data_IF_951980396892
#
_entry.id   IF_951980396892
#
_cell.length_a   1.000
_cell.length_b   1.000
_cell.length_c   1.000
_cell.angle_alpha   90.00
_cell.angle_beta   90.00
_cell.angle_gamma   90.00
#
_symmetry.space_group_name_H-M   'P 1'
#
loop_
_entity.id
_entity.type
_entity.pdbx_description
1 polymer ?
#
# COMPACT_ATOMS: atom_id res chain seq x y z
N UNK A 1 4.53 18.58 12.16
CA UNK A 1 3.97 17.25 12.95
C UNK A 1 2.66 17.52 13.52
N UNK A 2 1.83 17.17 12.73
CA UNK A 2 0.29 16.83 12.91
C UNK A 2 0.15 15.48 14.63
N UNK A 3 -0.02 16.50 15.59
CA UNK A 3 -0.54 15.59 16.31
C UNK A 3 -1.81 15.21 16.17
N UNK A 4 -1.92 14.10 15.40
CA UNK A 4 -3.31 13.65 15.18
C UNK A 4 -3.53 12.76 16.44
N UNK A 5 -4.79 12.74 17.25
CA UNK A 5 -5.14 12.16 18.56
C UNK A 5 -5.53 10.07 17.99
N UNK A 6 -5.73 10.53 16.62
CA UNK A 6 -5.92 8.92 16.23
C UNK A 6 -4.37 8.49 15.41
N UNK A 7 -4.38 7.25 15.39
CA UNK A 7 -3.83 6.36 14.76
C UNK A 7 -4.27 5.87 13.09
N UNK A 8 -3.56 6.07 12.21
CA UNK A 8 -4.30 6.01 10.76
C UNK A 8 -3.89 4.99 9.66
N UNK A 9 -4.77 4.00 9.85
CA UNK A 9 -3.75 2.71 9.73
C UNK A 9 -4.77 2.30 8.02
N UNK A 10 -3.66 1.96 7.37
CA UNK A 10 -4.29 1.31 6.00
C UNK A 10 -4.01 -0.34 5.60
N UNK A 11 -5.04 -0.70 5.76
CA UNK A 11 -5.67 -2.59 5.39
C UNK A 11 -5.52 -2.19 4.11
N UNK A 12 -4.09 -3.08 3.52
CA UNK A 12 -3.44 -3.09 2.45
C UNK A 12 -4.38 -4.79 2.49
N UNK A 13 -4.39 -5.15 0.92
CA UNK A 13 -4.98 -6.49 0.39
C UNK A 13 -6.52 -6.85 0.80
N UNK A 14 -6.95 -8.00 0.09
CA UNK A 14 -8.16 -8.41 0.13
C UNK A 14 -8.68 -8.61 1.22
N UNK A 15 -9.55 -7.10 1.87
CA UNK A 15 -10.51 -7.77 3.09
C UNK A 15 -11.67 -8.06 2.61
N UNK A 16 -12.15 -9.22 3.36
CA UNK A 16 -13.83 -9.71 3.10
C UNK A 16 -14.55 -8.21 4.58
N UNK A 17 -15.82 -8.11 3.79
CA UNK A 17 -16.31 -7.45 4.41
C UNK A 17 -16.94 -7.79 5.57
N UNK A 18 -16.90 -9.41 5.73
CA UNK A 18 -16.76 -9.66 7.39
C UNK A 18 -15.94 -9.32 8.66
N UNK A 19 -14.84 -9.48 7.43
CA UNK A 19 -13.24 -8.67 8.46
C UNK A 19 -13.56 -7.25 9.02
N UNK A 20 -14.11 -7.04 7.99
CA UNK A 20 -14.20 -5.20 8.51
C UNK A 20 -14.73 -5.05 9.00
N UNK A 21 -16.52 -5.57 9.18
CA UNK A 21 -17.59 -5.65 9.77
C UNK A 21 -17.12 -5.66 11.61
N UNK A 22 -16.67 -7.46 11.43
CA UNK A 22 -15.93 -7.56 12.88
C UNK A 22 -15.23 -6.82 13.52
N UNK A 23 -14.36 -5.86 12.93
CA UNK A 23 -13.03 -5.04 13.59
C UNK A 23 -13.80 -3.55 13.82
N UNK A 24 -14.73 -3.22 12.68
CA UNK A 24 -15.50 -1.75 12.50
C UNK A 24 -16.43 -1.89 14.10
N UNK A 25 -16.89 -2.99 14.62
CA UNK A 25 -17.47 -3.16 16.37
C UNK A 25 -16.68 -2.88 16.82
N UNK A 26 -15.13 -2.71 17.13
CA UNK A 26 -14.53 -2.75 17.94
C UNK A 26 -14.62 -1.43 18.39
N UNK A 27 -14.72 -1.09 19.79
CA UNK A 27 -14.69 0.39 20.35
C UNK A 27 -13.39 1.26 20.54
N UNK A 28 -12.23 0.72 19.79
CA UNK A 28 -11.06 1.47 19.45
C UNK A 28 -10.85 2.14 18.25
N UNK A 29 -11.55 1.71 17.57
CA UNK A 29 -11.44 1.41 15.85
C UNK A 29 -12.66 2.27 15.26
N UNK A 30 -12.34 3.23 14.64
CA UNK A 30 -13.42 3.52 13.37
C UNK A 30 -13.25 3.30 12.36
N UNK A 31 -13.76 2.89 11.57
CA UNK A 31 -13.58 2.02 9.94
C UNK A 31 -14.05 2.78 8.93
N UNK A 32 -13.26 3.56 8.47
CA UNK A 32 -13.24 4.69 7.42
C UNK A 32 -13.54 4.54 6.10
N UNK A 33 -14.81 4.08 5.40
CA UNK A 33 -14.75 3.56 3.89
C UNK A 33 -14.44 4.62 3.18
N UNK A 34 -14.14 4.44 2.22
CA UNK A 34 -14.71 5.55 0.65
C UNK A 34 -15.73 5.93 0.17
N UNK A 35 -15.95 7.23 0.56
CA UNK A 35 -17.73 7.49 0.04
C UNK A 35 -17.35 6.51 -1.40
N UNK A 36 -18.38 6.07 -1.94
CA UNK A 36 -19.33 5.56 -2.88
C UNK A 36 -18.98 6.87 -3.94
N UNK A 37 -18.62 6.85 -5.14
CA UNK A 37 -18.17 8.13 -6.38
C UNK A 37 -19.74 7.60 -6.84
N UNK A 38 -19.76 8.79 -6.72
CA UNK A 38 -21.96 8.86 -7.31
C UNK A 38 -21.63 8.15 -8.76
N UNK A 39 -20.82 8.36 -9.79
CA UNK A 39 -20.37 7.64 -11.01
C UNK A 39 -19.18 6.84 -11.13
N UNK A 40 -19.30 5.66 -11.50
CA UNK A 40 -18.37 4.30 -11.74
C UNK A 40 -16.75 4.82 -12.53
N UNK A 41 -16.14 6.08 -12.23
CA UNK A 41 -15.12 6.38 -13.21
C UNK A 41 -14.14 7.26 -11.71
N UNK A 42 -14.38 7.37 -10.46
CA UNK A 42 -13.79 8.24 -9.50
C UNK A 42 -12.29 7.56 -9.74
N UNK A 43 -11.01 8.08 -9.46
CA UNK A 43 -9.81 7.90 -9.62
C UNK A 43 -9.89 7.21 -8.20
N UNK A 44 -8.71 6.19 -8.16
CA UNK A 44 -9.18 5.40 -7.05
C UNK A 44 -7.93 5.74 -6.07
N UNK A 45 -7.03 7.00 -6.26
CA UNK A 45 -5.95 7.88 -5.85
C UNK A 45 -6.82 8.94 -5.03
N UNK A 46 -7.61 9.73 -5.56
CA UNK A 46 -8.96 10.34 -5.19
C UNK A 46 -10.20 10.08 -3.79
N UNK A 47 -10.33 8.45 -3.96
CA UNK A 47 -11.36 8.09 -3.08
C UNK A 47 -10.41 7.67 -1.59
N UNK A 48 -9.07 6.77 -2.17
CA UNK A 48 -8.19 6.45 -0.90
C UNK A 48 -8.29 8.21 0.09
N UNK A 49 -8.04 9.62 -0.99
CA UNK A 49 -7.30 10.24 -0.35
C UNK A 49 -8.47 10.99 0.52
N UNK A 50 -9.61 11.21 0.09
CA UNK A 50 -10.88 11.34 0.91
C UNK A 50 -10.99 10.48 2.04
N UNK A 51 -10.91 9.42 2.07
CA UNK A 51 -10.99 8.48 3.12
C UNK A 51 -10.19 8.16 4.31
N UNK A 52 -8.48 8.83 3.68
CA UNK A 52 -7.06 9.26 4.80
C UNK A 52 -7.66 10.64 5.69
N UNK A 53 -8.21 11.67 5.12
CA UNK A 53 -8.25 12.66 5.10
C UNK A 53 -9.68 12.56 6.44
N UNK A 54 -10.47 11.67 6.11
CA UNK A 54 -11.82 11.74 7.34
C UNK A 54 -11.25 10.64 8.65
N UNK A 55 -10.06 9.89 7.96
CA UNK A 55 -9.40 9.03 9.31
C UNK A 55 -8.91 9.92 10.04
N UNK A 56 -7.57 10.86 9.14
CA UNK A 56 -7.41 12.37 10.29
C UNK A 56 -8.12 12.81 11.53
N UNK A 57 -8.96 13.32 11.05
CA UNK A 57 -10.34 13.59 11.87
C UNK A 57 -11.02 12.20 13.12
N UNK A 58 -10.67 11.54 12.88
CA UNK A 58 -11.41 10.43 13.52
C UNK A 58 -11.11 10.52 14.80
N UNK A 59 -12.32 10.43 16.25
CA UNK A 59 -11.94 10.71 17.79
C UNK A 59 -11.32 9.20 18.25
N UNK A 60 -11.58 8.08 17.70
CA UNK A 60 -11.40 7.12 18.11
C UNK A 60 -9.41 6.40 18.22
N UNK A 61 -9.15 5.87 19.34
CA UNK A 61 -7.55 5.41 19.30
C UNK A 61 -7.01 5.48 17.84
N UNK A 62 -7.72 4.19 16.82
CA UNK A 62 -7.40 3.85 15.59
C UNK A 62 -8.62 4.32 14.62
N UNK A 63 -8.19 4.69 13.48
CA UNK A 63 -8.76 5.27 11.94
C UNK A 63 -8.00 3.77 11.37
N UNK A 64 -9.04 2.89 10.56
CA UNK A 64 -8.62 2.31 9.98
C UNK A 64 -9.32 1.87 8.48
N UNK A 65 -8.38 2.09 7.61
CA UNK A 65 -9.40 2.45 6.11
C UNK A 65 -8.69 1.08 5.15
N UNK A 66 -9.93 0.75 5.07
CA UNK A 66 -9.68 -0.42 3.38
C UNK A 66 -9.31 0.19 1.93
N UNK A 67 -8.92 0.47 1.85
CA UNK A 67 -8.58 1.47 0.74
C UNK A 67 -6.96 2.59 0.52
N UNK A 68 -6.18 2.36 -0.12
CA UNK A 68 -5.00 2.58 -0.20
C UNK A 68 -4.61 3.31 -2.02
N UNK A 69 -3.92 4.64 -1.41
CA UNK A 69 -3.57 5.10 -2.38
C UNK A 69 -2.49 4.80 -3.50
N UNK A 70 -1.50 4.04 -2.56
CA UNK A 70 -0.89 3.38 -3.32
C UNK A 70 -1.16 1.56 -4.05
N UNK A 71 -2.69 1.44 -3.94
CA UNK A 71 -2.94 0.38 -4.31
C UNK A 71 -2.70 -0.43 -6.13
N UNK A 72 -3.12 1.24 -6.66
CA UNK A 72 -3.14 0.49 -8.36
C UNK A 72 -1.00 0.17 -8.48
N UNK A 73 -0.05 1.12 -7.87
CA UNK A 73 0.92 0.92 -7.68
C UNK A 73 1.17 -0.43 -7.05
N UNK A 74 0.91 -0.79 -5.85
CA UNK A 74 0.68 -2.50 -5.55
C UNK A 74 0.43 -3.45 -6.68
N UNK A 75 -1.11 -3.13 -7.32
CA UNK A 75 -1.18 -3.93 -8.68
C UNK A 75 -0.49 -4.31 -9.52
N UNK A 76 -0.12 -2.83 -9.96
CA UNK A 76 1.33 -2.64 -11.22
C UNK A 76 2.92 -3.70 -11.09
N UNK A 77 2.78 -3.43 -9.74
CA UNK A 77 4.18 -4.04 -9.29
C UNK A 77 4.29 -5.17 -8.96
N UNK A 78 2.84 -5.73 -8.35
CA UNK A 78 2.42 -7.38 -8.94
C UNK A 78 2.51 -8.57 -9.60
N UNK A 79 2.02 -7.26 -10.78
CA UNK A 79 2.35 -7.64 -12.64
C UNK A 79 3.07 -7.99 -13.08
N UNK A 80 3.97 -7.74 -12.24
CA UNK A 80 6.02 -7.36 -12.95
C UNK A 80 6.06 -8.94 -12.98
N UNK A 81 5.38 -9.56 -11.78
CA UNK A 81 6.01 -10.92 -10.84
C UNK A 81 5.15 -12.00 -11.69
N UNK A 82 4.05 -11.93 -12.39
CA UNK A 82 3.27 -12.83 -13.23
C UNK A 82 3.60 -13.70 -14.11
N UNK A 83 3.99 -15.04 -13.66
CA UNK A 83 4.68 -15.80 -14.77
C UNK A 83 3.91 -16.15 -15.74
N UNK A 84 2.75 -16.13 -15.65
CA UNK A 84 1.81 -16.53 -16.88
C UNK A 84 2.12 -15.34 -17.71
N UNK A 85 1.35 -13.71 -17.61
CA UNK A 85 1.60 -12.72 -18.39
C UNK A 85 2.65 -11.74 -17.65
N UNK A 86 3.90 -11.72 -17.43
CA UNK A 86 4.82 -11.02 -16.89
C UNK A 86 4.71 -9.19 -17.54
N UNK A 87 3.96 -8.36 -17.00
CA UNK A 87 3.74 -7.35 -17.26
C UNK A 87 5.27 -6.28 -17.28
N UNK A 88 5.79 -5.62 -18.32
CA UNK A 88 6.99 -4.93 -18.31
C UNK A 88 6.78 -3.29 -17.06
N UNK A 89 8.01 -2.82 -16.84
CA UNK A 89 7.93 -1.95 -15.65
C UNK A 89 6.90 -0.97 -15.91
N UNK A 90 6.83 -0.46 -17.26
CA UNK A 90 6.50 0.67 -17.51
C UNK A 90 4.82 1.09 -17.01
N UNK A 91 4.14 -0.27 -16.68
CA UNK A 91 2.86 0.49 -16.06
C UNK A 91 2.62 0.51 -14.69
N UNK A 92 3.86 0.00 -14.16
CA UNK A 92 4.44 0.13 -12.82
C UNK A 92 4.89 1.96 -12.47
N UNK A 93 5.57 1.94 -13.50
CA UNK A 93 6.23 3.73 -13.83
C UNK A 93 5.11 4.63 -14.16
N UNK A 94 4.02 4.32 -14.77
CA UNK A 94 2.47 5.17 -14.87
C UNK A 94 2.05 5.49 -13.53
N UNK A 95 1.64 4.02 -13.04
CA UNK A 95 1.12 4.55 -11.72
C UNK A 95 1.90 4.68 -10.72
N UNK A 96 2.94 4.73 -10.44
CA UNK A 96 3.87 5.94 -9.36
C UNK A 96 4.34 7.16 -9.76
N UNK A 97 4.37 7.52 -10.88
CA UNK A 97 4.29 8.56 -11.55
C UNK A 97 2.75 9.17 -11.08
N UNK A 98 1.85 8.52 -11.08
CA UNK A 98 0.43 9.00 -10.93
C UNK A 98 0.44 9.69 -9.15
N UNK A 99 0.51 8.53 -8.58
CA UNK A 99 0.86 8.33 -7.31
C UNK A 99 1.75 9.63 -6.78
N UNK A 100 2.91 9.83 -7.08
CA UNK A 100 4.21 11.02 -6.67
C UNK A 100 3.60 12.45 -6.87
N UNK A 101 2.60 12.55 -8.37
CA UNK A 101 2.02 13.41 -8.40
C UNK A 101 0.95 14.16 -7.06
N UNK A 102 0.45 12.89 -7.41
CA UNK A 102 -0.67 13.30 -6.12
C UNK A 102 -0.12 13.38 -4.91
N UNK A 103 0.65 12.68 -4.28
CA UNK A 103 1.58 13.39 -3.19
C UNK A 103 1.89 14.35 -3.36
N UNK A 104 3.07 15.16 -4.24
CA UNK A 104 3.14 16.24 -4.24
C UNK A 104 2.32 17.19 -4.45
N UNK A 105 1.33 17.13 -4.98
CA UNK A 105 0.36 17.99 -4.60
C UNK A 105 -0.55 18.27 -3.36
N UNK A 106 0.33 17.45 -2.59
CA UNK A 106 -0.54 17.29 -1.27
C UNK A 106 -2.11 16.63 -0.83
N UNK A 107 -1.97 16.05 -2.34
CA UNK A 107 -3.31 15.31 -2.19
C UNK A 107 -3.76 14.02 -0.81
N UNK A 108 -2.66 13.59 -1.04
CA UNK A 108 -2.85 12.72 0.59
C UNK A 108 -1.24 12.36 1.07
N UNK A 109 -1.02 12.02 2.64
CA UNK A 109 -0.16 11.52 3.26
C UNK A 109 -0.21 10.20 3.30
N UNK A 110 0.98 9.52 3.80
CA UNK A 110 1.09 8.64 3.82
C UNK A 110 0.14 7.96 5.19
N UNK A 111 -0.11 6.86 5.68
CA UNK A 111 -0.62 6.67 6.98
C UNK A 111 0.45 6.22 7.86
N UNK A 112 -0.23 6.11 9.07
CA UNK A 112 0.81 5.99 10.33
C UNK A 112 1.17 4.81 10.00
N UNK A 113 0.80 3.95 9.30
CA UNK A 113 0.70 2.27 9.33
C UNK A 113 0.08 1.45 8.30
N UNK A 114 0.65 0.54 7.51
CA UNK A 114 0.53 -0.79 7.35
C UNK A 114 -0.39 -1.83 7.50
N UNK A 115 -1.52 -2.43 7.69
CA UNK A 115 -1.76 -3.99 7.95
C UNK A 115 -2.16 -4.26 6.81
N UNK A 116 -1.24 -5.25 6.83
CA UNK A 116 -1.33 -6.37 5.47
C UNK A 116 -1.72 -7.44 5.96
N UNK A 117 -2.71 -7.97 5.01
CA UNK A 117 -3.13 -9.32 5.10
C UNK A 117 -2.59 -10.08 4.27
N UNK A 118 -1.68 -10.85 4.60
CA UNK A 118 -1.19 -11.68 3.84
C UNK A 118 -2.22 -13.02 3.02
N UNK A 119 -1.95 -13.55 2.26
CA UNK A 119 -2.74 -14.69 1.79
C UNK A 119 -1.79 -15.79 2.39
N UNK A 120 -2.85 -16.80 2.33
CA UNK A 120 -2.33 -18.17 2.76
C UNK A 120 -0.72 -19.21 1.96
N UNK A 121 -0.62 -18.58 0.49
CA UNK A 121 0.29 -18.82 -0.12
C UNK A 121 1.22 -18.06 0.49
N UNK A 122 1.44 -16.53 0.80
CA UNK A 122 2.42 -15.64 1.05
C UNK A 122 3.18 -15.83 2.14
N UNK A 123 2.47 -16.35 2.93
CA UNK A 123 3.00 -16.84 4.38
C UNK A 123 3.84 -18.13 4.66
N UNK A 124 3.75 -19.35 3.20
CA UNK A 124 4.27 -19.76 3.41
C UNK A 124 5.85 -19.33 2.52
N UNK A 125 5.89 -18.54 1.73
CA UNK A 125 6.97 -18.30 0.68
C UNK A 125 7.67 -16.99 1.76
N UNK A 126 7.57 -16.72 2.79
CA UNK A 126 8.62 -15.62 3.42
C UNK A 126 9.58 -15.30 3.39
N UNK A 127 10.23 -16.08 2.34
CA UNK A 127 12.23 -15.75 2.37
C UNK A 127 12.19 -15.21 0.69
N UNK A 128 10.97 -15.67 0.12
CA UNK A 128 10.98 -14.49 -1.45
C UNK A 128 9.52 -13.42 -1.09
N UNK A 129 10.19 -12.05 -1.00
CA UNK A 129 9.24 -11.04 -0.69
C UNK A 129 9.05 -10.38 -2.14
N UNK A 130 9.53 -11.15 -3.41
CA UNK A 130 9.62 -10.48 -4.80
C UNK A 130 8.15 -9.88 -4.83
N UNK A 131 7.04 -10.34 -5.36
CA UNK A 131 5.85 -10.42 -6.02
C UNK A 131 4.94 -9.17 -4.17
N UNK A 132 5.05 -9.09 -3.38
CA UNK A 132 4.43 -8.07 -3.07
C UNK A 132 5.16 -6.90 -2.69
N UNK A 133 4.08 -5.57 -3.29
CA UNK A 133 4.98 -4.30 -2.66
C UNK A 133 5.14 -3.80 -1.21
N UNK A 134 3.48 -4.26 -0.41
CA UNK A 134 3.76 -3.89 0.53
C UNK A 134 4.80 -4.63 1.60
N UNK A 135 5.77 -6.02 1.14
CA UNK A 135 6.07 -6.85 2.28
C UNK A 135 7.44 -6.87 1.76
N UNK A 136 7.43 -6.42 0.28
CA UNK A 136 8.71 -6.29 -0.14
C UNK A 136 9.35 -4.77 0.32
N UNK A 137 9.25 -3.65 -1.50
CA UNK A 137 9.76 -2.52 -0.89
C UNK A 137 9.23 -1.66 0.14
N UNK A 138 7.82 -1.48 0.44
CA UNK A 138 7.59 -0.19 1.28
C UNK A 138 7.87 -1.57 2.83
N UNK A 139 8.32 -2.28 2.83
CA UNK A 139 8.34 -3.19 4.73
C UNK A 139 9.70 -2.41 4.62
N UNK A 140 10.65 -2.49 2.92
CA UNK A 140 12.52 -2.47 3.62
C UNK A 140 11.99 -0.97 3.65
N UNK A 141 11.66 0.27 3.34
CA UNK A 141 11.59 1.30 3.36
C UNK A 141 11.39 1.63 4.77
N UNK A 142 10.50 1.13 5.58
CA UNK A 142 10.23 1.44 7.05
C UNK A 142 9.59 -0.08 7.87
N UNK A 143 10.55 -1.17 8.17
CA UNK A 143 10.19 -2.43 8.60
C UNK A 143 9.29 -2.25 10.04
N UNK A 144 8.97 -1.16 10.79
CA UNK A 144 8.23 -0.88 11.81
C UNK A 144 6.65 -0.26 11.42
N UNK A 145 6.45 -0.11 10.33
CA UNK A 145 5.20 0.91 9.71
C UNK A 145 4.49 -0.13 9.02
N UNK A 146 5.13 -1.22 8.96
CA UNK A 146 4.59 -2.77 8.06
C UNK A 146 3.99 -3.82 8.67
N UNK A 147 3.41 -3.87 9.33
CA UNK A 147 2.93 -5.35 10.09
C UNK A 147 1.26 -6.27 9.03
N UNK A 148 2.05 -7.30 9.57
CA UNK A 148 1.57 -8.51 8.79
C UNK A 148 0.45 -9.35 9.45
N UNK A 149 -1.07 -9.48 8.83
CA UNK A 149 -1.81 -10.38 9.73
C UNK A 149 -1.71 -11.97 8.36
N UNK A 150 -0.82 -12.62 9.44
CA UNK A 150 -1.22 -13.96 8.87
C UNK A 150 -2.67 -14.97 8.98
N UNK A 151 -3.12 -14.72 8.83
CA UNK A 151 -4.28 -15.74 8.95
C UNK A 151 -5.03 -15.99 7.51
N UNK A 152 -5.89 -17.04 7.55
CA UNK A 152 -6.52 -17.33 6.38
C UNK A 152 -8.21 -17.44 6.56
N UNK A 153 -8.08 -17.60 7.24
CA UNK A 153 -10.13 -17.92 7.97
C UNK A 153 -10.72 -16.18 8.49
N UNK A 154 -11.70 -15.80 7.65
CA UNK A 154 -11.94 -14.59 7.91
C UNK A 154 -12.18 -13.61 9.57
N UNK A 155 -12.80 -15.08 10.58
CA UNK A 155 -12.71 -14.19 12.27
C UNK A 155 -11.28 -14.34 12.33
N UNK A 156 -10.34 -15.45 12.19
CA UNK A 156 -8.85 -14.90 12.39
C UNK A 156 -8.31 -14.03 12.25
N UNK A 157 -8.24 -13.27 10.82
CA UNK A 157 -8.07 -11.90 10.30
C UNK A 157 -8.36 -10.81 11.14
N UNK A 158 -9.70 -10.74 11.67
CA UNK A 158 -10.50 -9.90 12.43
C UNK A 158 -9.39 -9.65 13.57
N UNK A 159 -9.48 -11.30 14.52
CA UNK A 159 -8.63 -11.14 15.78
C UNK A 159 -7.24 -10.41 15.38
N UNK A 160 -6.56 -10.90 14.12
CA UNK A 160 -5.24 -10.78 14.17
C UNK A 160 -4.65 -9.18 13.53
N UNK A 161 -6.18 -8.60 13.48
CA UNK A 161 -6.04 -7.18 12.84
C UNK A 161 -6.17 -6.38 14.24
N UNK A 162 -7.03 -6.40 15.02
CA UNK A 162 -7.06 -6.30 16.46
C UNK A 162 -6.07 -6.26 16.95
N UNK A 163 -5.62 -7.40 17.34
CA UNK A 163 -3.65 -7.70 18.27
C UNK A 163 -2.84 -6.94 17.14
N UNK A 164 -2.77 -7.09 15.81
CA UNK A 164 -1.82 -6.20 15.68
C UNK A 164 -2.01 -4.73 16.00
N UNK A 165 -3.27 -3.66 15.81
CA UNK A 165 -3.26 -2.65 16.15
C UNK A 165 -2.74 -2.19 17.36
N UNK A 166 -2.93 -3.00 18.32
CA UNK A 166 -2.56 -3.18 20.18
C UNK A 166 -0.92 -3.10 20.06
N UNK A 167 -0.09 -3.86 18.75
CA UNK A 167 1.33 -3.96 19.13
C UNK A 167 2.01 -3.26 18.06
N UNK A 168 1.48 -1.86 17.32
CA UNK A 168 2.01 -1.58 16.78
C UNK A 168 3.07 -0.66 17.09
N UNK A 169 4.65 -0.48 16.43
CA UNK A 169 5.42 -0.35 17.07
C UNK A 169 6.30 1.25 16.46
N UNK A 170 6.38 2.07 17.76
CA UNK A 170 6.86 3.33 17.20
C UNK A 170 8.14 3.55 16.09
N UNK A 171 8.26 4.24 15.63
CA UNK A 171 9.69 3.89 15.01
C UNK A 171 9.51 5.42 13.69
N UNK A 172 10.87 5.78 13.38
CA UNK A 172 11.00 6.57 12.16
C UNK A 172 9.97 6.87 11.41
N UNK A 173 9.51 8.37 11.24
CA UNK A 173 8.34 8.31 9.95
C UNK A 173 8.60 7.93 8.42
N UNK A 174 7.18 7.67 7.51
CA UNK A 174 7.85 7.16 6.23
C UNK A 174 8.98 8.16 5.89
N UNK A 175 9.96 7.69 4.59
CA UNK A 175 10.76 8.66 4.15
C UNK A 175 10.02 9.46 2.83
N UNK A 176 10.12 10.45 2.25
CA UNK A 176 9.49 10.93 0.45
C UNK A 176 8.74 9.35 -0.06
N UNK A 177 7.92 10.23 -0.57
CA UNK A 177 7.66 8.63 -1.51
C UNK A 177 8.18 8.20 -2.66
N UNK A 178 8.82 8.95 -3.44
CA UNK A 178 10.18 9.22 -4.19
C UNK A 178 10.66 8.05 -3.68
N UNK A 179 11.49 7.86 -2.52
CA UNK A 179 12.64 7.28 -1.85
C UNK A 179 11.77 5.71 -1.97
N UNK A 180 10.73 5.57 -1.65
CA UNK A 180 10.12 4.61 -1.79
C UNK A 180 9.55 4.04 -2.89
N UNK A 181 9.91 4.43 -3.91
CA UNK A 181 9.65 4.25 -5.11
C UNK A 181 10.80 3.71 -5.62
N UNK A 182 11.84 4.46 -5.23
CA UNK A 182 13.04 4.31 -5.77
C UNK A 182 13.84 2.92 -5.00
N UNK A 183 13.51 2.95 -3.87
CA UNK A 183 13.65 1.55 -2.64
C UNK A 183 12.94 0.52 -3.77
N UNK A 184 11.56 0.00 -4.70
CA UNK A 184 11.21 -0.58 -5.37
C UNK A 184 11.74 -0.74 -6.72
N UNK A 185 12.10 0.32 -7.47
CA UNK A 185 13.35 -0.01 -8.33
C UNK A 185 14.32 -0.56 -8.18
N UNK A 186 14.78 -0.99 -6.82
CA UNK A 186 16.02 -1.79 -6.65
C UNK A 186 16.09 -3.07 -6.30
N UNK A 187 14.52 -3.40 -6.36
CA UNK A 187 13.94 -4.67 -6.64
C UNK A 187 13.99 -5.70 -7.85
N UNK A 188 13.97 -4.47 -8.93
CA UNK A 188 13.47 -5.33 -10.61
C UNK A 188 14.59 -6.23 -10.66
N UNK A 189 13.80 -7.37 -11.13
CA UNK A 189 14.98 -8.29 -11.76
C UNK A 189 15.81 -7.97 -12.60
N UNK A 190 17.39 -8.33 -12.87
CA UNK A 190 18.20 -7.87 -13.39
C UNK A 190 18.05 -8.02 -15.09
N UNK A 191 17.02 -9.05 -15.34
CA UNK A 191 16.60 -8.88 -16.58
C UNK A 191 15.31 -7.62 -17.26
N UNK A 192 15.12 -6.98 -16.27
CA UNK A 192 14.48 -5.69 -16.33
C UNK A 192 14.92 -4.32 -16.16
N UNK A 193 15.85 -4.33 -15.59
CA UNK A 193 17.01 -3.42 -15.39
C UNK A 193 17.88 -3.04 -16.93
N UNK A 194 18.48 -4.07 -17.54
CA UNK A 194 18.77 -3.41 -18.67
C UNK A 194 17.85 -3.55 -19.90
N UNK A 195 16.27 -3.76 -19.99
CA UNK A 195 15.55 -3.15 -20.84
C UNK A 195 15.68 -1.65 -20.69
N UNK A 196 15.17 -1.13 -19.19
CA UNK A 196 15.27 -0.13 -19.02
C UNK A 196 16.90 1.26 -19.38
N UNK A 197 17.82 0.65 -19.32
CA UNK A 197 19.01 1.37 -19.87
C UNK A 197 19.12 1.42 -21.02
N UNK A 198 18.49 0.64 -21.85
CA UNK A 198 18.77 0.64 -23.29
C UNK A 198 17.78 1.15 -24.14
N UNK A 199 16.79 1.68 -22.95
CA UNK A 199 15.51 3.11 -23.83
C UNK A 199 16.20 4.35 -23.67
N UNK A 200 17.21 5.23 -22.66
CA UNK A 200 17.62 6.61 -22.54
C UNK A 200 18.45 6.48 -23.70
N UNK A 201 19.49 5.68 -24.61
CA UNK A 201 20.57 5.84 -25.59
C UNK A 201 19.63 5.86 -26.57
N UNK A 202 18.98 7.09 -26.41
CA UNK A 202 18.04 7.01 -28.10
C UNK A 202 19.31 7.19 -29.24
N UNK A 203 18.55 6.93 -30.60
CA UNK A 203 19.60 6.80 -32.14
C UNK A 203 20.28 7.68 -32.54
N UNK A 204 21.42 7.83 -32.80
CA UNK A 204 22.19 8.90 -32.69
C UNK A 204 21.52 9.54 -34.08
N UNK A 205 21.41 10.86 -33.88
CA UNK A 205 20.83 11.98 -35.34
C UNK A 205 21.93 11.59 -36.34
N UNK A 206 21.10 10.95 -37.45
CA UNK A 206 22.25 10.65 -38.87
C UNK A 206 22.40 12.48 -39.63
N UNK A 207 23.06 12.59 -39.67
CA UNK A 207 24.09 14.05 -40.84
C UNK A 207 23.58 13.48 -42.02
#
# INVERSE_FOLDING_TARGET
MRRNSCTVVVLAGSAPGEVLAAVGRSMNVALIRPEEPADSGGDSIEAAAGALQRAGRATSPYALVPVDPLAAVAASWRAMWDVAQPQGPAEFEQEAAKALAAWRAGRFELPDYYLVLARSTDAADAGDHGPDFYLGPLRSSRPHRVAVVAATEPAEQAVGVLQALGSLRHGPWWPALDEVIETARSFYPDSLAESSAARVVGPPASS
#
